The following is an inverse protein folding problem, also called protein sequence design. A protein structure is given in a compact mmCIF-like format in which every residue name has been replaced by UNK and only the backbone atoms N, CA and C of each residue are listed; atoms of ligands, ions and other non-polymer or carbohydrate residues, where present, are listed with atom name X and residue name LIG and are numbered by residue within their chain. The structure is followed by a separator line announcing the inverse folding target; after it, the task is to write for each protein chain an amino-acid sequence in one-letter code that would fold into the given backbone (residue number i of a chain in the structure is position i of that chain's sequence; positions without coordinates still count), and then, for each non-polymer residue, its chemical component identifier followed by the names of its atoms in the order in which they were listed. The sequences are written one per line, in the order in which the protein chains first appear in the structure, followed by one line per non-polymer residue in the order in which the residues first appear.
data_IF_518619265076
#
_entry.id   IF_518619265076
#
_cell.length_a   1.000
_cell.length_b   1.000
_cell.length_c   1.000
_cell.angle_alpha   90.00
_cell.angle_beta   90.00
_cell.angle_gamma   90.00
#
_symmetry.space_group_name_H-M   'P 1'
#
loop_
_entity.id
_entity.type
_entity.pdbx_description
1 polymer ?
#
# COMPACT_ATOMS: atom_id res chain seq x y z
N UNK A 1 -4.86 0.19 14.01
CA UNK A 1 -5.21 -1.20 13.17
C UNK A 1 -4.32 -1.09 12.33
N UNK A 2 -4.41 -2.89 11.89
CA UNK A 2 -2.91 -2.80 10.91
C UNK A 2 -3.84 -3.52 9.89
N UNK A 3 -3.07 -3.42 8.33
CA UNK A 3 -3.64 -4.13 7.08
C UNK A 3 -2.89 -5.37 6.62
N UNK A 4 -3.16 -6.63 6.59
CA UNK A 4 -2.42 -7.61 6.20
C UNK A 4 -2.91 -7.57 4.12
N UNK A 5 -1.35 -8.23 3.53
CA UNK A 5 -1.52 -8.25 2.11
C UNK A 5 -0.65 -8.45 1.28
N UNK A 6 -0.95 -8.72 0.20
CA UNK A 6 0.39 -8.98 -0.84
C UNK A 6 0.62 -7.19 -1.66
N UNK A 7 2.34 -6.89 -1.58
CA UNK A 7 2.32 -5.98 -2.38
C UNK A 7 2.36 -6.05 -3.62
N UNK A 8 2.08 -4.93 -4.64
CA UNK A 8 2.29 -4.72 -6.15
C UNK A 8 2.21 -4.05 -6.79
N UNK A 9 2.79 -4.32 -7.56
CA UNK A 9 3.15 -2.55 -8.60
C UNK A 9 2.21 -2.39 -9.48
N UNK A 10 1.36 -1.54 -9.59
CA UNK A 10 0.07 -1.87 -10.42
C UNK A 10 0.26 -0.13 -11.40
N UNK A 11 -0.10 -0.46 -12.23
CA UNK A 11 0.46 0.43 -14.00
C UNK A 11 1.38 0.22 -14.58
N UNK A 12 2.07 1.00 -15.92
CA UNK A 12 2.44 0.94 -16.65
C UNK A 12 3.39 2.07 -16.42
N UNK A 13 5.09 2.39 -16.83
CA UNK A 13 5.67 3.65 -16.59
C UNK A 13 6.12 4.22 -15.20
N UNK A 14 5.95 3.71 -14.38
CA UNK A 14 6.50 3.94 -13.27
C UNK A 14 5.60 3.50 -12.38
N UNK A 15 4.16 3.50 -12.16
CA UNK A 15 3.18 2.95 -11.85
C UNK A 15 3.35 3.41 -10.33
N UNK A 16 2.45 3.20 -9.57
CA UNK A 16 1.55 2.77 -7.85
C UNK A 16 2.19 1.95 -7.55
N UNK A 17 2.80 1.14 -5.98
CA UNK A 17 2.52 0.40 -5.14
C UNK A 17 1.34 0.67 -4.44
N UNK A 18 0.82 -0.52 -4.40
CA UNK A 18 -0.48 -0.86 -3.36
C UNK A 18 -0.08 -2.52 -2.53
N UNK A 19 -0.64 -2.39 -1.78
CA UNK A 19 -1.45 -3.27 -1.22
C UNK A 19 -2.71 -4.39 -1.55
N UNK A 20 -2.75 -5.39 -1.91
CA UNK A 20 -3.74 -6.26 -1.95
C UNK A 20 -3.88 -6.78 -0.91
N UNK A 21 -4.97 -6.63 -0.39
CA UNK A 21 -5.57 -7.13 1.38
C UNK A 21 -5.34 -8.39 0.70
N UNK A 22 -5.97 -9.78 2.07
CA UNK A 22 -6.84 -10.91 1.99
C UNK A 22 -7.73 -10.38 1.90
N UNK A 23 -8.90 -10.11 2.23
CA UNK A 23 -10.27 -9.49 1.70
C UNK A 23 -10.17 -8.85 0.39
N UNK A 24 -9.39 -8.85 -0.53
CA UNK A 24 -9.18 -8.41 -1.85
C UNK A 24 -9.41 -6.87 -2.43
N UNK A 25 -9.15 -5.74 -1.06
CA UNK A 25 -9.63 -4.65 -1.04
C UNK A 25 -7.69 -3.95 -1.91
N UNK A 26 -8.18 -3.24 -2.61
CA UNK A 26 -6.44 -2.14 -2.66
C UNK A 26 -6.70 -0.83 -2.20
N UNK A 27 -5.45 -0.76 -1.66
CA UNK A 27 -4.78 0.24 -0.89
C UNK A 27 -3.28 0.66 -1.60
N UNK A 28 -3.36 1.63 -2.14
CA UNK A 28 -2.22 2.25 -2.59
C UNK A 28 -1.43 2.72 -1.30
N UNK A 29 -0.34 2.73 -1.41
CA UNK A 29 0.42 3.01 -0.50
C UNK A 29 1.54 4.39 -1.26
N UNK A 30 1.32 5.51 -0.52
CA UNK A 30 1.59 6.55 -0.92
C UNK A 30 3.38 6.71 -0.45
N UNK A 31 4.35 6.49 -1.11
CA UNK A 31 5.78 7.37 -0.97
C UNK A 31 6.09 5.89 0.11
N UNK A 32 5.88 4.38 -0.49
CA UNK A 32 6.77 3.31 0.74
C UNK A 32 7.94 3.41 1.17
N UNK A 33 8.25 2.81 1.82
CA UNK A 33 9.37 2.50 2.65
C UNK A 33 9.88 1.63 1.19
N UNK A 34 11.57 1.84 1.17
CA UNK A 34 11.87 0.27 -0.12
C UNK A 34 11.42 -0.81 0.04
N UNK A 35 11.72 -1.45 1.22
CA UNK A 35 11.45 -2.41 0.96
C UNK A 35 9.80 -3.45 0.88
N UNK A 36 9.07 -2.34 0.83
CA UNK A 36 7.68 -2.21 0.31
C UNK A 36 7.62 -2.56 -0.99
N UNK A 37 8.72 -1.45 -1.50
CA UNK A 37 8.64 -1.43 -3.38
C UNK A 37 9.55 -2.88 -3.98
N UNK A 38 8.83 -3.90 -3.35
CA UNK A 38 8.60 -5.50 -3.90
C UNK A 38 7.67 -6.43 -4.22
N UNK A 39 7.41 -6.13 -6.13
CA UNK A 39 5.83 -6.86 -6.36
C UNK A 39 6.22 -8.84 -5.35
N UNK A 40 5.21 -8.72 -5.18
CA UNK A 40 4.87 -10.14 -4.84
C UNK A 40 4.88 -10.44 -3.35
N UNK A 41 5.53 -9.60 -2.80
CA UNK A 41 6.00 -9.72 -0.79
C UNK A 41 4.96 -9.52 -0.56
N UNK A 42 4.77 -10.67 0.85
CA UNK A 42 3.50 -9.99 2.03
C UNK A 42 4.11 -9.32 2.87
N UNK A 43 2.83 -8.32 2.91
CA UNK A 43 3.03 -7.61 3.80
C UNK A 43 2.16 -7.52 5.03
N UNK A 44 2.53 -6.89 6.24
CA UNK A 44 1.51 -6.19 7.70
C UNK A 44 1.76 -5.07 7.48
N UNK A 45 1.11 -3.89 7.43
CA UNK A 45 1.29 -2.48 7.27
C UNK A 45 0.34 -1.85 8.52
N UNK A 46 0.87 -0.77 9.01
CA UNK A 46 0.03 0.11 10.37
C UNK A 46 0.26 1.18 9.09
N UNK A 47 -0.99 2.03 8.54
CA UNK A 47 -0.95 2.78 8.13
C UNK A 47 -0.97 4.22 9.34
N UNK A 48 -0.16 5.56 8.70
CA UNK A 48 -0.80 6.73 9.50
C UNK A 48 -1.98 7.11 9.35
N UNK A 49 -2.60 7.15 10.58
CA UNK A 49 -4.17 7.41 10.81
C UNK A 49 -4.00 8.96 10.91
N UNK A 50 -3.44 9.70 11.00
CA UNK A 50 -3.60 11.63 11.29
C UNK A 50 -3.22 12.22 10.26
N UNK A 51 -3.36 11.03 8.59
CA UNK A 51 -3.50 12.18 7.24
C UNK A 51 -4.97 11.88 6.81
N UNK A 52 -5.91 12.26 6.41
CA UNK A 52 -6.71 11.81 5.50
C UNK A 52 -5.68 11.70 4.40
N UNK A 53 -6.06 10.81 3.27
CA UNK A 53 -5.55 10.75 1.77
C UNK A 53 -6.52 11.15 0.83
N UNK A 54 -6.14 12.38 0.71
CA UNK A 54 -6.78 13.02 0.09
C UNK A 54 -6.46 12.51 -1.80
N UNK A 55 -7.18 11.47 -1.95
CA UNK A 55 -7.30 11.41 -3.37
C UNK A 55 -6.04 10.37 -4.15
N UNK A 56 -6.74 9.25 -3.84
CA UNK A 56 -5.45 8.18 -4.71
C UNK A 56 -4.97 8.42 -6.23
N UNK A 57 -3.47 8.60 -6.38
CA UNK A 57 -3.02 9.09 -7.76
C UNK A 57 -3.60 8.16 -8.04
N UNK A 58 -3.60 6.47 -8.33
CA UNK A 58 -3.82 5.47 -9.08
C UNK A 58 -5.58 5.55 -9.37
N UNK A 59 -6.42 5.93 -8.83
CA UNK A 59 -7.74 6.43 -8.96
C UNK A 59 -8.43 4.96 -8.06
N UNK A 60 -7.40 4.17 -7.24
CA UNK A 60 -7.68 3.54 -5.97
C UNK A 60 -8.74 3.39 -5.66
N UNK A 61 -9.58 4.26 -4.72
CA UNK A 61 -9.83 4.93 -4.07
C UNK A 61 -9.66 5.17 -2.50
N UNK A 62 -9.13 4.43 -1.92
CA UNK A 62 -7.98 3.92 -0.74
C UNK A 62 -6.63 4.22 -0.88
N UNK A 63 -6.22 5.17 -0.32
CA UNK A 63 -4.32 5.11 -0.33
C UNK A 63 -4.07 5.61 1.45
N UNK A 64 -2.90 5.38 1.75
CA UNK A 64 -2.40 5.57 2.76
C UNK A 64 -0.62 5.82 3.11
N UNK A 65 -0.32 6.51 4.36
CA UNK A 65 0.99 6.30 4.31
C UNK A 65 1.37 5.41 5.42
N UNK A 66 2.19 4.50 5.06
CA UNK A 66 3.04 3.43 6.04
C UNK A 66 3.35 4.51 7.02
N UNK A 67 3.19 3.85 8.43
CA UNK A 67 3.33 4.30 9.32
C UNK A 67 4.63 3.50 10.48
N UNK A 68 4.40 1.79 10.08
CA UNK A 68 5.04 0.93 10.35
C UNK A 68 5.00 -0.52 9.62
N UNK A 69 5.75 -1.70 9.62
CA UNK A 69 5.17 -2.57 8.63
C UNK A 69 5.94 -3.52 8.91
N UNK A 70 5.79 -5.13 8.85
CA UNK A 70 6.49 -6.15 9.09
C UNK A 70 6.55 -7.08 7.56
N UNK A 71 7.58 -7.69 7.43
CA UNK A 71 7.20 -8.16 5.63
C UNK A 71 6.86 -10.12 6.60
N UNK A 72 6.46 -10.69 5.25
CA UNK A 72 6.04 -11.93 5.89
C UNK A 72 6.31 -12.93 4.98
#
# INVERSE_FOLDING_TARGET
MSITGTIRKIGIEGGVWALITDEGAQVELIDPPAPLKNDGTRARITPDGDRPVEVSIGMMGRAVRVKSFELL
#
